data_IF_221735753013
#
_entry.id   IF_221735753013
#
_cell.length_a   1.000
_cell.length_b   1.000
_cell.length_c   1.000
_cell.angle_alpha   90.00
_cell.angle_beta   90.00
_cell.angle_gamma   90.00
#
_symmetry.space_group_name_H-M   'P 1'
#
loop_
_entity.id
_entity.type
_entity.pdbx_description
1 polymer ?
#
# COMPACT_ATOMS: atom_id res chain seq x y z
N UNK A 1 -7.18 78.50 -12.27
CA UNK A 1 -7.17 77.92 -13.74
C UNK A 1 -7.21 76.56 -13.82
N UNK A 2 -8.43 76.39 -13.91
CA UNK A 2 -9.58 76.53 -14.98
C UNK A 2 -8.84 75.60 -16.43
N UNK A 3 -9.42 74.07 -16.31
CA UNK A 3 -9.71 73.78 -17.80
C UNK A 3 -10.68 71.96 -17.57
N UNK A 4 -11.78 72.52 -17.79
CA UNK A 4 -13.05 71.26 -18.14
C UNK A 4 -12.56 70.75 -19.64
N UNK A 5 -13.01 69.49 -19.23
CA UNK A 5 -13.40 68.52 -20.58
C UNK A 5 -14.43 66.99 -20.47
N UNK A 6 -15.50 66.80 -20.12
CA UNK A 6 -16.44 66.19 -21.37
C UNK A 6 -16.02 65.05 -21.21
N UNK A 7 -16.56 64.02 -20.72
CA UNK A 7 -17.88 63.48 -20.52
C UNK A 7 -18.04 62.26 -22.34
N UNK A 8 -18.26 61.20 -21.97
CA UNK A 8 -18.11 59.81 -22.99
C UNK A 8 -19.52 58.99 -22.30
N UNK A 9 -20.73 58.50 -22.94
CA UNK A 9 -21.39 57.76 -21.97
C UNK A 9 -21.09 56.30 -22.46
N UNK A 10 -21.86 55.60 -21.35
CA UNK A 10 -23.19 54.69 -21.87
C UNK A 10 -22.61 53.41 -22.49
N UNK A 11 -22.23 52.16 -22.22
CA UNK A 11 -22.92 50.54 -22.45
C UNK A 11 -22.54 49.72 -21.56
N UNK A 12 -23.30 49.31 -20.87
CA UNK A 12 -23.09 48.19 -20.07
C UNK A 12 -24.00 46.98 -20.59
N UNK A 13 -22.89 46.27 -21.57
CA UNK A 13 -22.98 44.79 -21.56
C UNK A 13 -23.60 43.71 -20.46
N UNK A 14 -24.04 43.50 -20.03
CA UNK A 14 -24.33 41.85 -19.19
C UNK A 14 -24.16 40.99 -20.33
N UNK A 15 -22.88 40.43 -20.05
CA UNK A 15 -22.42 38.88 -20.60
C UNK A 15 -22.31 38.18 -19.42
N UNK A 16 -23.29 37.47 -19.15
CA UNK A 16 -23.43 35.95 -18.58
C UNK A 16 -22.10 35.04 -18.78
N UNK A 17 -21.50 34.68 -17.88
CA UNK A 17 -20.30 33.77 -18.08
C UNK A 17 -21.35 32.39 -18.67
N UNK A 18 -21.45 31.56 -19.75
CA UNK A 18 -21.83 30.52 -19.63
C UNK A 18 -20.64 28.96 -19.12
N UNK A 19 -20.72 29.00 -18.04
CA UNK A 19 -19.97 28.31 -17.33
C UNK A 19 -19.72 26.74 -18.10
N UNK A 20 -19.19 26.75 -19.27
CA UNK A 20 -18.74 25.08 -20.09
C UNK A 20 -18.54 23.82 -18.76
N UNK A 21 -19.31 23.04 -18.75
CA UNK A 21 -18.65 21.79 -17.51
C UNK A 21 -18.04 20.62 -18.26
N UNK A 22 -16.40 21.04 -18.12
CA UNK A 22 -15.71 19.96 -18.36
C UNK A 22 -16.18 18.19 -18.13
N UNK A 23 -16.51 17.09 -18.96
CA UNK A 23 -16.41 16.00 -18.64
C UNK A 23 -14.93 15.11 -18.21
N UNK A 24 -14.69 14.97 -17.31
CA UNK A 24 -13.34 13.83 -16.58
C UNK A 24 -14.13 12.48 -16.84
N UNK A 25 -13.63 11.38 -17.71
CA UNK A 25 -13.83 10.20 -17.36
C UNK A 25 -13.06 9.36 -16.54
N UNK A 26 -13.69 9.02 -15.25
CA UNK A 26 -13.01 8.13 -14.31
C UNK A 26 -13.63 6.58 -14.49
N UNK A 27 -12.95 5.41 -14.79
CA UNK A 27 -13.73 4.02 -14.76
C UNK A 27 -13.61 3.88 -13.40
N UNK A 28 -14.25 2.70 -13.14
CA UNK A 28 -14.22 1.95 -12.04
C UNK A 28 -14.89 2.40 -10.27
N UNK A 29 -16.20 1.60 -10.46
CA UNK A 29 -16.35 0.69 -9.06
C UNK A 29 -18.04 1.01 -9.17
N UNK A 30 -18.36 -0.20 -9.37
CA UNK A 30 -20.15 -0.60 -9.09
C UNK A 30 -20.00 -0.96 -7.58
N UNK A 31 -19.90 -0.33 -6.69
CA UNK A 31 -20.31 -0.38 -5.69
C UNK A 31 -21.96 -0.59 -5.56
N UNK A 32 -22.11 -1.92 -5.83
CA UNK A 32 -23.53 -2.43 -4.80
C UNK A 32 -23.44 -2.45 -3.65
N UNK A 33 -24.09 -1.19 -3.35
CA UNK A 33 -24.11 -1.16 -1.67
C UNK A 33 -25.78 -1.94 -1.88
N UNK A 34 -25.58 -3.10 -1.57
CA UNK A 34 -26.98 -3.78 -0.66
C UNK A 34 -26.91 -3.37 1.04
N UNK A 35 -27.76 -2.38 0.59
CA UNK A 35 -28.29 -2.03 2.03
C UNK A 35 -29.11 -2.68 2.84
N UNK A 36 -28.17 -3.96 3.71
CA UNK A 36 -29.10 -4.26 4.50
C UNK A 36 -28.64 -3.29 5.67
N UNK A 37 -29.91 -2.42 5.77
CA UNK A 37 -30.03 -1.93 6.91
C UNK A 37 -30.87 -2.70 7.55
N UNK A 38 -30.04 -2.75 8.97
CA UNK A 38 -30.79 -3.56 10.05
C UNK A 38 -32.29 -3.23 10.26
N UNK A 39 -33.31 -4.49 10.47
CA UNK A 39 -34.48 -4.30 10.73
C UNK A 39 -35.15 -3.52 12.13
N UNK A 40 -34.60 -2.35 12.00
CA UNK A 40 -35.10 -1.36 13.46
C UNK A 40 -36.48 -1.04 13.47
N UNK A 41 -37.12 -1.29 12.52
CA UNK A 41 -38.21 -0.47 12.91
C UNK A 41 -39.53 -1.68 12.52
N UNK A 42 -40.44 -2.49 12.67
CA UNK A 42 -41.32 -3.33 12.86
C UNK A 42 -42.77 -2.62 13.27
N UNK A 43 -42.67 -1.66 14.10
CA UNK A 43 -43.71 -0.38 14.81
C UNK A 43 -44.11 0.78 13.54
N UNK A 44 -43.12 1.39 12.92
CA UNK A 44 -44.03 2.53 11.60
C UNK A 44 -44.41 1.96 10.75
N UNK A 45 -44.09 0.27 10.23
CA UNK A 45 -44.61 0.17 8.91
C UNK A 45 -45.95 -0.20 8.97
N UNK A 46 -46.55 -0.55 10.18
CA UNK A 46 -48.05 -0.94 10.60
C UNK A 46 -48.52 0.43 10.36
N UNK A 47 -48.31 1.00 11.24
CA UNK A 47 -49.18 2.31 11.10
C UNK A 47 -49.12 3.08 9.70
N UNK A 48 -48.10 3.21 9.25
CA UNK A 48 -47.76 3.81 7.45
C UNK A 48 -49.00 2.91 6.66
N UNK A 49 -49.01 1.69 6.93
CA UNK A 49 -50.15 0.58 5.90
C UNK A 49 -51.32 0.77 6.30
N UNK A 50 -51.56 1.28 7.37
CA UNK A 50 -53.19 1.68 8.16
C UNK A 50 -53.45 3.07 7.56
N UNK A 51 -52.24 4.30 7.31
CA UNK A 51 -52.92 5.52 7.00
C UNK A 51 -53.23 5.54 5.24
N UNK A 52 -52.29 4.40 4.55
CA UNK A 52 -52.61 4.38 3.24
C UNK A 52 -53.71 3.56 2.97
N UNK A 53 -54.02 2.34 3.44
CA UNK A 53 -55.50 1.72 3.64
C UNK A 53 -56.96 3.07 3.95
N UNK A 54 -56.55 3.60 4.81
CA UNK A 54 -57.53 4.88 4.65
C UNK A 54 -58.00 6.16 3.97
N UNK A 55 -56.77 5.97 3.75
CA UNK A 55 -56.98 7.34 1.70
C UNK A 55 -57.18 6.24 0.75
N UNK A 56 -57.17 5.03 0.38
CA UNK A 56 -57.52 4.50 -0.52
C UNK A 56 -59.20 4.16 -0.11
N UNK A 57 -59.53 3.72 1.01
CA UNK A 57 -61.09 4.27 1.30
C UNK A 57 -61.84 5.27 1.11
N UNK A 58 -61.39 6.56 1.47
CA UNK A 58 -61.46 8.14 0.74
C UNK A 58 -61.37 7.72 -0.72
N UNK A 59 -60.13 7.74 -0.95
CA UNK A 59 -60.14 7.49 -2.84
C UNK A 59 -61.29 7.02 -3.50
N UNK A 60 -61.62 5.61 -2.92
CA UNK A 60 -63.02 4.73 -3.12
C UNK A 60 -63.95 5.87 -3.24
N UNK A 61 -64.47 5.88 -2.17
CA UNK A 61 -65.62 7.57 -1.77
C UNK A 61 -65.59 8.27 -2.94
N UNK A 62 -64.21 8.83 -2.84
CA UNK A 62 -64.45 10.08 -3.96
C UNK A 62 -64.65 9.47 -5.82
N UNK A 63 -64.59 8.17 -5.88
CA UNK A 63 -64.91 7.72 -7.19
C UNK A 63 -66.08 7.45 -7.36
N UNK A 64 -66.60 6.92 -6.06
CA UNK A 64 -67.94 6.46 -6.05
C UNK A 64 -68.91 8.02 -6.44
N UNK A 65 -68.53 8.81 -5.73
CA UNK A 65 -69.55 10.44 -5.31
C UNK A 65 -69.26 10.90 -7.25
N UNK A 66 -68.15 11.12 -7.39
CA UNK A 66 -68.32 11.02 -8.96
C UNK A 66 -68.49 10.41 -10.54
N UNK A 67 -68.68 9.15 -10.00
CA UNK A 67 -69.99 8.23 -10.93
C UNK A 67 -71.10 8.35 -10.54
N UNK A 68 -71.71 8.46 -9.20
CA UNK A 68 -73.18 8.90 -8.94
C UNK A 68 -73.36 10.51 -9.76
N UNK A 69 -72.65 11.24 -10.10
CA UNK A 69 -72.61 12.85 -10.30
C UNK A 69 -72.98 12.47 -11.82
N UNK A 70 -72.05 11.35 -12.19
CA UNK A 70 -71.89 11.43 -13.67
C UNK A 70 -73.43 10.59 -14.34
N UNK A 71 -73.97 9.84 -13.37
CA UNK A 71 -75.19 8.78 -13.45
C UNK A 71 -76.44 10.12 -13.58
N UNK A 72 -76.43 10.77 -12.35
CA UNK A 72 -77.43 12.20 -12.08
C UNK A 72 -77.52 13.07 -13.44
N UNK A 73 -76.07 13.11 -13.83
CA UNK A 73 -76.10 14.35 -15.18
C UNK A 73 -76.73 14.06 -16.48
N UNK A 74 -76.55 12.49 -16.60
CA UNK A 74 -77.34 11.86 -17.55
C UNK A 74 -78.97 11.91 -17.40
N UNK A 75 -79.38 11.48 -16.23
CA UNK A 75 -80.73 11.56 -16.09
C UNK A 75 -81.14 12.87 -15.86
N UNK A 76 -80.39 13.70 -15.78
CA UNK A 76 -81.17 15.46 -15.94
C UNK A 76 -81.23 15.56 -17.12
N UNK A 77 -80.85 14.96 -18.15
CA UNK A 77 -81.12 15.64 -19.35
C UNK A 77 -82.99 14.66 -19.98
N UNK A 78 -83.51 13.93 -18.90
CA UNK A 78 -84.57 13.64 -19.30
C UNK A 78 -85.44 14.52 -18.50
N UNK A 79 -85.55 15.65 -18.18
CA UNK A 79 -86.31 16.52 -17.28
C UNK A 79 -86.36 17.89 -17.97
N UNK A 80 -87.45 18.03 -17.80
CA UNK A 80 -87.92 19.81 -18.08
C UNK A 80 -87.04 20.71 -18.12
N UNK A 81 -86.23 21.03 -16.33
CA UNK A 81 -85.47 21.86 -16.12
C UNK A 81 -84.22 21.15 -15.66
N UNK A 82 -83.23 20.81 -16.90
CA UNK A 82 -81.89 20.43 -17.24
C UNK A 82 -81.11 21.40 -16.18
N UNK A 83 -80.82 22.42 -16.43
CA UNK A 83 -80.26 23.07 -16.25
C UNK A 83 -80.03 23.35 -13.56
N UNK A 84 -81.59 23.18 -14.08
CA UNK A 84 -81.52 23.56 -12.20
C UNK A 84 -81.10 21.63 -11.63
N UNK A 85 -81.67 21.18 -12.41
CA UNK A 85 -81.07 19.77 -12.12
C UNK A 85 -79.91 19.57 -12.00
N UNK A 86 -78.79 19.59 -13.21
CA UNK A 86 -77.32 19.65 -13.12
C UNK A 86 -76.61 20.74 -11.72
N UNK A 87 -77.21 21.63 -11.62
CA UNK A 87 -76.67 22.65 -10.55
C UNK A 87 -77.09 21.65 -9.65
N UNK A 88 -78.35 21.08 -9.18
CA UNK A 88 -78.37 20.74 -7.91
C UNK A 88 -77.41 19.16 -7.83
N UNK A 89 -77.58 18.30 -8.49
CA UNK A 89 -76.55 17.43 -9.22
C UNK A 89 -74.90 17.63 -8.57
N UNK A 90 -74.37 18.57 -8.83
CA UNK A 90 -73.29 19.21 -9.10
C UNK A 90 -73.34 19.86 -7.44
N UNK A 91 -74.02 20.13 -7.11
CA UNK A 91 -73.70 21.00 -5.27
C UNK A 91 -74.12 19.63 -4.66
N UNK A 92 -74.56 18.73 -4.40
CA UNK A 92 -74.59 17.41 -3.76
C UNK A 92 -73.33 16.37 -4.08
N UNK A 93 -72.22 16.64 -5.55
CA UNK A 93 -71.13 16.53 -5.40
C UNK A 93 -70.12 16.78 -4.98
N UNK A 94 -70.20 18.34 -4.81
CA UNK A 94 -69.10 19.32 -4.14
C UNK A 94 -69.57 19.09 -2.29
N UNK A 95 -71.01 19.11 -2.13
CA UNK A 95 -71.01 18.59 -0.78
C UNK A 95 -70.06 17.23 -0.16
N UNK A 96 -70.35 16.47 -1.00
CA UNK A 96 -69.88 15.28 -0.75
C UNK A 96 -68.25 14.75 -0.87
N UNK A 97 -67.77 15.53 -2.00
CA UNK A 97 -65.78 15.75 -2.94
C UNK A 97 -65.57 16.63 -1.19
N UNK A 98 -66.25 17.73 -0.16
CA UNK A 98 -65.94 18.54 0.55
C UNK A 98 -65.90 17.51 2.25
N UNK A 99 -66.60 17.47 1.97
CA UNK A 99 -66.36 15.96 3.62
C UNK A 99 -65.36 14.79 3.07
N UNK A 100 -65.05 14.48 2.18
CA UNK A 100 -64.44 13.72 1.56
C UNK A 100 -62.74 13.76 2.16
N UNK A 101 -62.57 15.41 1.74
CA UNK A 101 -61.71 16.36 1.43
C UNK A 101 -60.96 16.38 2.76
N UNK A 102 -62.43 16.90 3.96
CA UNK A 102 -61.89 17.34 5.26
C UNK A 102 -61.64 15.68 5.67
N UNK A 103 -62.01 14.61 5.77
CA UNK A 103 -61.38 13.27 6.21
C UNK A 103 -60.09 13.33 5.58
N UNK A 104 -59.70 13.29 4.73
CA UNK A 104 -58.53 13.38 4.23
C UNK A 104 -57.38 14.42 4.83
N UNK A 105 -57.74 15.52 5.18
CA UNK A 105 -56.88 16.48 5.91
C UNK A 105 -56.77 15.93 7.65
N UNK A 106 -57.79 15.18 8.11
CA UNK A 106 -57.29 14.54 9.20
C UNK A 106 -56.54 13.77 9.43
N UNK A 107 -56.74 12.57 8.26
CA UNK A 107 -55.82 11.57 8.15
C UNK A 107 -54.53 11.65 8.10
N UNK A 108 -54.18 12.56 7.45
CA UNK A 108 -53.12 13.30 6.84
C UNK A 108 -52.34 14.48 7.90
N UNK A 109 -53.14 15.17 9.06
CA UNK A 109 -53.06 15.50 10.46
C UNK A 109 -52.26 14.48 11.04
N UNK A 110 -53.36 13.54 11.56
CA UNK A 110 -52.75 12.31 12.38
C UNK A 110 -51.68 11.55 11.89
N UNK A 111 -50.95 11.22 10.69
CA UNK A 111 -50.26 10.77 10.13
C UNK A 111 -48.55 11.96 10.31
N UNK A 112 -48.87 13.25 10.38
CA UNK A 112 -47.93 14.25 10.61
C UNK A 112 -47.73 14.06 11.99
N UNK A 113 -48.64 14.02 12.77
CA UNK A 113 -48.68 13.70 14.64
C UNK A 113 -47.87 12.49 14.86
N UNK A 114 -47.91 11.03 14.33
CA UNK A 114 -47.51 10.29 14.36
C UNK A 114 -45.68 9.87 13.92
N UNK A 115 -45.52 10.52 12.75
CA UNK A 115 -44.45 10.94 12.50
C UNK A 115 -43.40 11.77 13.37
N UNK A 116 -43.75 12.65 14.09
CA UNK A 116 -43.51 13.63 14.98
C UNK A 116 -42.99 13.00 16.03
N UNK A 117 -44.49 12.22 16.89
CA UNK A 117 -44.16 11.29 17.51
C UNK A 117 -43.04 10.46 18.01
N UNK A 118 -42.83 9.65 16.65
CA UNK A 118 -41.70 8.93 16.53
C UNK A 118 -40.49 9.22 16.77
N UNK A 119 -40.63 10.51 16.01
CA UNK A 119 -38.73 10.86 15.93
C UNK A 119 -39.09 11.63 17.53
N UNK A 120 -39.70 11.86 18.49
CA UNK A 120 -39.29 12.46 19.44
C UNK A 120 -38.78 11.26 20.53
N UNK A 121 -39.67 10.18 20.34
CA UNK A 121 -39.31 8.93 21.08
C UNK A 121 -38.04 8.52 20.63
N UNK A 122 -37.64 8.49 19.19
CA UNK A 122 -36.03 8.13 18.77
C UNK A 122 -35.11 9.38 19.58
N UNK A 123 -35.36 10.80 19.64
CA UNK A 123 -34.66 11.52 20.09
C UNK A 123 -34.36 11.14 21.89
N UNK A 124 -35.69 10.58 22.42
CA UNK A 124 -35.47 10.55 23.74
C UNK A 124 -34.56 9.26 23.87
N UNK A 125 -34.80 8.05 23.29
CA UNK A 125 -34.27 7.01 23.69
C UNK A 125 -32.62 7.44 23.54
N UNK A 126 -32.56 8.30 22.10
CA UNK A 126 -31.08 8.30 21.85
C UNK A 126 -30.07 9.13 22.90
N UNK A 127 -31.02 10.11 23.46
CA UNK A 127 -30.62 11.33 24.76
C UNK A 127 -30.11 10.15 25.83
N UNK A 128 -31.18 9.29 26.43
CA UNK A 128 -31.10 8.49 27.25
C UNK A 128 -30.01 7.00 27.16
N UNK A 129 -29.79 6.78 25.88
CA UNK A 129 -28.44 5.62 25.27
C UNK A 129 -27.19 7.19 25.76
N UNK A 130 -27.40 7.89 25.56
CA UNK A 130 -25.68 8.68 25.05
C UNK A 130 -25.44 9.05 26.62
N UNK A 131 -26.44 9.46 27.65
CA UNK A 131 -26.43 10.04 29.06
C UNK A 131 -25.91 8.56 29.84
N UNK A 132 -27.06 7.17 29.01
CA UNK A 132 -25.91 6.09 30.13
C UNK A 132 -24.91 5.94 29.79
N UNK A 133 -24.37 5.75 28.73
CA UNK A 133 -22.81 5.78 28.30
C UNK A 133 -22.08 6.95 28.42
N UNK A 134 -22.42 8.23 29.24
CA UNK A 134 -21.62 9.32 29.52
C UNK A 134 -20.63 8.70 30.50
N UNK A 135 -20.73 8.17 31.66
CA UNK A 135 -19.37 7.83 32.24
C UNK A 135 -19.10 6.94 31.60
N UNK A 136 -18.76 6.15 30.93
CA UNK A 136 -18.05 4.79 29.79
C UNK A 136 -17.21 5.94 29.23
N UNK A 137 -17.92 7.11 28.19
CA UNK A 137 -17.14 7.61 27.19
C UNK A 137 -15.97 8.45 28.18
N UNK A 138 -16.39 9.34 29.15
CA UNK A 138 -15.31 10.31 30.08
C UNK A 138 -14.11 9.05 30.34
N UNK A 139 -14.68 7.62 31.02
CA UNK A 139 -13.95 7.10 31.39
C UNK A 139 -12.64 6.67 30.24
N UNK A 140 -13.15 6.57 29.38
CA UNK A 140 -12.08 5.76 28.16
C UNK A 140 -11.54 7.30 27.37
N UNK A 141 -12.36 8.38 27.58
CA UNK A 141 -11.25 9.26 27.19
C UNK A 141 -10.27 10.08 28.15
N UNK A 142 -10.87 9.74 29.18
CA UNK A 142 -9.24 9.47 30.38
C UNK A 142 -8.33 8.96 30.56
N UNK A 143 -9.06 7.32 29.70
CA UNK A 143 -7.92 6.40 29.55
C UNK A 143 -6.96 6.55 28.58
N UNK A 144 -7.67 7.22 27.26
CA UNK A 144 -7.02 7.54 26.17
C UNK A 144 -6.16 8.38 26.69
N UNK A 145 -6.47 9.30 27.34
CA UNK A 145 -5.24 10.69 27.62
C UNK A 145 -4.48 10.41 28.34
N UNK A 146 -4.52 9.25 29.39
CA UNK A 146 -3.40 8.68 30.25
C UNK A 146 -2.57 7.91 29.45
N UNK A 147 -3.18 6.97 28.64
CA UNK A 147 -2.15 6.27 27.44
C UNK A 147 -1.97 6.76 26.89
N UNK A 148 -1.67 8.33 26.46
CA UNK A 148 -1.45 9.05 25.61
C UNK A 148 0.06 9.66 26.07
N UNK A 149 -0.04 10.10 27.21
CA UNK A 149 0.89 10.83 28.35
C UNK A 149 2.03 9.63 28.55
N UNK A 150 1.67 8.50 28.83
CA UNK A 150 2.25 7.48 28.85
C UNK A 150 3.05 7.28 28.03
N UNK A 151 2.88 6.93 26.68
CA UNK A 151 3.40 6.74 25.43
C UNK A 151 4.41 7.84 24.83
N UNK A 152 4.22 9.39 25.64
CA UNK A 152 5.02 10.87 25.55
C UNK A 152 5.91 10.59 26.62
N UNK A 153 6.22 10.09 27.65
CA UNK A 153 6.89 9.82 28.62
C UNK A 153 7.56 8.54 28.24
N UNK A 154 7.38 7.46 27.56
CA UNK A 154 8.01 6.70 27.26
C UNK A 154 9.34 6.74 25.90
N UNK A 155 8.50 7.66 24.92
CA UNK A 155 9.14 8.28 23.76
C UNK A 155 10.50 9.18 24.29
N UNK A 156 10.07 10.00 25.37
CA UNK A 156 11.24 10.84 25.62
C UNK A 156 12.59 10.10 26.48
N UNK A 157 11.90 8.88 27.12
CA UNK A 157 13.04 8.00 27.57
C UNK A 157 13.76 7.16 27.09
N UNK A 158 13.47 6.97 26.14
CA UNK A 158 14.03 5.90 24.46
C UNK A 158 14.79 7.26 23.91
N UNK A 159 14.20 8.16 23.82
CA UNK A 159 15.38 9.37 23.34
C UNK A 159 16.44 9.54 24.42
N UNK A 160 16.41 9.73 25.51
CA UNK A 160 17.17 9.97 26.46
C UNK A 160 18.24 8.34 26.39
N UNK A 161 17.27 7.69 26.40
CA UNK A 161 18.66 6.39 26.44
C UNK A 161 19.15 5.87 25.22
N UNK A 162 18.71 6.42 23.80
CA UNK A 162 19.25 6.66 22.86
C UNK A 162 21.13 7.33 23.00
N UNK A 163 19.90 8.92 23.19
CA UNK A 163 21.41 9.78 22.85
C UNK A 163 22.53 9.44 24.55
N UNK A 164 22.07 8.47 25.10
CA UNK A 164 22.99 8.43 26.00
C UNK A 164 24.03 6.71 25.89
N UNK A 165 23.07 5.81 25.21
CA UNK A 165 24.08 4.80 24.47
C UNK A 165 24.80 5.59 23.00
N UNK A 166 24.99 6.27 22.82
CA UNK A 166 25.30 6.66 21.59
C UNK A 166 27.30 6.71 21.54
N UNK A 167 27.77 7.27 22.72
CA UNK A 167 29.07 7.01 22.89
C UNK A 167 29.73 5.55 23.13
N UNK A 168 28.74 4.53 23.33
CA UNK A 168 29.03 3.30 23.76
C UNK A 168 29.04 2.98 22.26
N UNK A 169 28.07 2.90 21.67
CA UNK A 169 27.97 2.29 20.38
C UNK A 169 28.87 2.84 19.44
N UNK A 170 29.14 4.41 19.78
CA UNK A 170 30.47 4.33 18.73
C UNK A 170 31.76 4.21 19.19
N UNK A 171 31.93 3.74 20.49
CA UNK A 171 32.92 3.33 20.88
C UNK A 171 33.62 1.91 20.92
N UNK A 172 32.39 1.06 20.62
CA UNK A 172 31.57 -0.53 20.03
C UNK A 172 31.95 -0.46 18.74
N UNK A 173 31.59 0.43 17.93
CA UNK A 173 31.89 0.09 16.64
C UNK A 173 33.31 0.24 16.11
N UNK A 174 34.39 1.66 16.92
CA UNK A 174 35.37 1.79 16.67
C UNK A 174 36.34 0.31 17.07
N UNK A 175 36.30 -0.41 18.66
CA UNK A 175 36.70 -1.47 18.87
C UNK A 175 36.09 -2.40 17.80
N UNK A 176 35.48 -2.66 17.22
CA UNK A 176 35.18 -4.28 16.18
C UNK A 176 35.93 -3.80 15.18
N UNK A 177 35.60 -2.42 14.03
CA UNK A 177 36.64 -1.90 13.19
C UNK A 177 38.32 -2.28 13.57
N UNK A 178 38.83 -2.30 15.17
CA UNK A 178 40.23 -2.38 15.09
C UNK A 178 40.69 -3.82 14.73
N UNK A 179 39.51 -4.77 15.54
CA UNK A 179 39.80 -5.91 15.77
C UNK A 179 39.91 -6.02 13.97
N UNK A 180 38.55 -6.12 13.11
CA UNK A 180 38.77 -6.49 11.43
C UNK A 180 40.22 -5.74 11.23
N UNK A 181 40.50 -4.63 10.84
CA UNK A 181 42.00 -4.36 10.78
C UNK A 181 43.18 -4.73 11.25
N UNK A 182 42.96 -5.82 12.47
CA UNK A 182 44.38 -6.39 12.57
C UNK A 182 43.89 -8.02 12.23
N UNK A 183 43.01 -8.15 12.10
CA UNK A 183 42.70 -9.68 11.30
C UNK A 183 42.93 -9.51 10.03
N UNK A 184 43.23 -8.47 9.52
CA UNK A 184 43.47 -8.04 7.74
C UNK A 184 44.58 -7.94 7.73
N UNK A 185 45.16 -7.29 8.46
CA UNK A 185 46.96 -7.29 8.78
C UNK A 185 47.29 -8.51 9.12
N UNK A 186 46.64 -9.99 9.96
CA UNK A 186 47.50 -10.87 10.32
C UNK A 186 47.34 -11.40 8.78
N UNK A 187 46.40 -11.68 8.06
CA UNK A 187 46.05 -12.16 6.63
C UNK A 187 47.24 -11.97 6.19
N UNK A 188 47.11 -10.71 5.59
CA UNK A 188 48.60 -9.81 4.92
C UNK A 188 49.74 -10.71 5.54
N UNK A 189 50.09 -10.37 6.55
CA UNK A 189 51.52 -10.86 7.40
C UNK A 189 51.58 -12.71 6.83
N UNK A 190 50.44 -13.43 6.75
CA UNK A 190 50.47 -14.78 7.05
C UNK A 190 51.10 -14.96 5.26
N UNK A 191 50.11 -13.98 4.67
CA UNK A 191 50.56 -14.17 2.85
C UNK A 191 51.68 -13.80 2.75
N UNK A 192 52.27 -12.70 3.16
CA UNK A 192 53.48 -12.33 2.43
C UNK A 192 54.71 -13.64 3.26
N UNK A 193 54.12 -13.96 4.48
CA UNK A 193 55.36 -15.25 4.84
C UNK A 193 55.25 -16.34 4.32
N UNK A 194 54.39 -16.37 3.68
CA UNK A 194 54.09 -18.11 2.57
C UNK A 194 54.91 -17.77 1.54
N UNK A 195 54.19 -16.70 1.12
CA UNK A 195 55.46 -16.01 -0.27
C UNK A 195 56.91 -16.05 0.05
N UNK A 196 57.33 -15.46 1.03
CA UNK A 196 58.50 -15.73 1.78
C UNK A 196 59.35 -17.01 1.46
N UNK A 197 58.49 -18.23 1.90
CA UNK A 197 58.83 -19.63 2.29
C UNK A 197 59.01 -20.21 0.86
N UNK A 198 57.34 -19.72 -0.16
CA UNK A 198 57.91 -19.92 -1.63
C UNK A 198 58.67 -19.67 -2.39
N UNK A 199 59.46 -18.34 -2.67
CA UNK A 199 60.20 -18.05 -2.83
C UNK A 199 61.73 -18.66 -2.59
N UNK A 200 61.68 -19.02 -1.02
CA UNK A 200 62.85 -19.77 -0.52
C UNK A 200 62.74 -20.89 -0.92
N UNK A 201 61.71 -21.84 -0.89
CA UNK A 201 61.56 -23.12 -1.53
C UNK A 201 62.27 -23.24 -2.86
N UNK A 202 61.44 -22.19 -3.55
CA UNK A 202 61.98 -22.04 -4.89
C UNK A 202 63.69 -21.88 -5.37
N UNK A 203 64.16 -20.78 -4.69
CA UNK A 203 65.91 -20.90 -4.50
C UNK A 203 66.72 -22.23 -4.62
N UNK A 204 65.98 -22.85 -3.29
CA UNK A 204 66.37 -24.09 -2.68
C UNK A 204 66.20 -25.27 -3.78
N UNK A 205 64.95 -25.84 -4.38
CA UNK A 205 65.02 -26.39 -5.39
C UNK A 205 66.14 -25.82 -6.61
N UNK A 206 66.43 -24.67 -7.21
CA UNK A 206 67.12 -24.37 -8.15
C UNK A 206 68.48 -24.56 -7.92
N UNK A 207 69.15 -24.57 -6.83
CA UNK A 207 70.07 -25.01 -6.00
C UNK A 207 70.51 -25.88 -6.21
N UNK A 208 69.35 -26.70 -6.16
CA UNK A 208 69.66 -28.16 -5.44
C UNK A 208 69.52 -28.93 -7.10
N UNK A 209 69.05 -28.75 -8.33
CA UNK A 209 68.92 -28.69 -9.37
C UNK A 209 70.50 -28.53 -10.19
N UNK A 210 71.07 -27.15 -9.42
CA UNK A 210 72.58 -26.41 -10.19
C UNK A 210 73.58 -27.74 -9.47
N UNK A 211 73.32 -28.42 -7.92
CA UNK A 211 74.19 -29.15 -7.88
C UNK A 211 73.82 -30.59 -8.31
N UNK A 212 72.97 -31.03 -8.46
CA UNK A 212 72.91 -32.43 -9.57
C UNK A 212 73.91 -32.14 -10.82
N UNK A 213 73.36 -30.96 -11.61
CA UNK A 213 73.57 -31.06 -12.63
C UNK A 213 75.61 -30.68 -12.89
N UNK A 214 75.68 -30.03 -11.90
CA UNK A 214 76.88 -30.12 -11.74
C UNK A 214 77.87 -31.16 -10.81
N UNK A 215 77.05 -31.96 -10.26
CA UNK A 215 77.69 -33.27 -9.93
C UNK A 215 78.11 -34.36 -11.09
N UNK A 216 76.89 -34.32 -12.49
CA UNK A 216 76.52 -35.03 -13.06
C UNK A 216 77.89 -34.41 -14.18
N UNK A 217 77.85 -33.56 -14.55
CA UNK A 217 79.13 -33.12 -15.27
C UNK A 217 80.52 -33.04 -14.54
N UNK A 218 81.03 -32.80 -13.30
CA UNK A 218 82.17 -33.47 -12.51
C UNK A 218 82.31 -35.11 -12.75
N UNK A 219 81.20 -35.84 -12.68
CA UNK A 219 81.40 -37.37 -13.42
C UNK A 219 81.53 -37.63 -14.40
N UNK A 220 80.92 -36.96 -15.70
CA UNK A 220 81.55 -37.20 -16.62
C UNK A 220 83.51 -36.91 -16.81
N UNK A 221 83.77 -35.63 -16.43
CA UNK A 221 85.01 -35.25 -16.31
C UNK A 221 85.75 -36.39 -15.70
N UNK A 222 85.31 -36.66 -14.90
CA UNK A 222 86.42 -37.79 -14.08
C UNK A 222 86.40 -39.09 -15.01
N UNK A 223 85.25 -39.63 -15.82
CA UNK A 223 85.33 -40.67 -16.62
C UNK A 223 85.49 -40.29 -17.41
N UNK A 224 85.86 -39.26 -18.42
CA UNK A 224 86.43 -38.33 -19.34
C UNK A 224 88.03 -38.86 -19.34
N UNK A 225 88.44 -38.16 -18.08
CA UNK A 225 90.03 -38.26 -17.86
C UNK A 225 90.52 -39.67 -17.49
N UNK A 226 89.88 -40.78 -16.96
CA UNK A 226 90.08 -42.08 -16.39
C UNK A 226 90.12 -43.25 -18.35
N UNK A 227 89.45 -42.44 -18.91
CA UNK A 227 89.40 -42.88 -20.42
C UNK A 227 90.47 -42.56 -20.71
N UNK A 228 90.80 -41.13 -20.67
CA UNK A 228 92.12 -40.66 -21.69
C UNK A 228 93.35 -41.28 -20.76
N UNK A 229 93.12 -41.39 -19.86
CA UNK A 229 94.46 -42.35 -19.57
C UNK A 229 94.91 -43.57 -19.67
N UNK A 230 93.43 -44.38 -19.76
CA UNK A 230 92.83 -45.67 -19.92
C UNK A 230 93.64 -45.99 -21.53
N UNK A 231 93.49 -45.15 -22.07
CA UNK A 231 93.34 -45.40 -23.92
C UNK A 231 95.18 -44.87 -24.21
N UNK A 232 96.29 -43.71 -23.55
CA UNK A 232 97.34 -43.53 -22.92
C UNK A 232 97.89 -44.75 -22.45
N UNK A 233 97.48 -45.73 -22.01
CA UNK A 233 98.10 -46.91 -21.47
C UNK A 233 98.32 -47.98 -22.60
N UNK A 234 96.82 -48.30 -23.36
CA UNK A 234 96.62 -49.34 -24.01
C UNK A 234 97.78 -48.85 -25.40
N UNK A 235 98.06 -47.58 -25.48
CA UNK A 235 98.68 -47.16 -26.48
C UNK A 235 100.28 -47.22 -26.68
N UNK A 236 100.65 -46.82 -25.10
CA UNK A 236 102.21 -47.21 -24.51
C UNK A 236 102.37 -49.27 -24.82
N UNK A 237 101.08 -49.71 -24.19
CA UNK A 237 101.29 -51.00 -24.37
C UNK A 237 101.73 -51.39 -25.87
N UNK A 238 100.68 -51.01 -26.47
CA UNK A 238 100.87 -51.66 -28.17
C UNK A 238 102.28 -51.44 -28.65
N UNK A 239 102.39 -49.76 -28.27
CA UNK A 239 104.43 -49.19 -28.30
C UNK A 239 104.84 -50.45 -28.42
N UNK A 240 105.09 -50.96 -27.06
CA UNK A 240 105.97 -51.91 -26.25
C UNK A 240 105.69 -52.69 -26.93
N UNK A 241 104.84 -53.64 -27.57
CA UNK A 241 104.51 -54.57 -28.31
C UNK A 241 105.41 -55.16 -29.44
N UNK A 242 104.61 -53.49 -30.13
CA UNK A 242 105.65 -53.44 -31.51
C UNK A 242 107.02 -53.59 -31.10
N UNK A 243 107.71 -52.53 -30.52
CA UNK A 243 109.20 -52.90 -30.32
C UNK A 243 109.67 -53.82 -29.73
N UNK A 244 108.87 -55.00 -29.30
CA UNK A 244 109.03 -56.48 -28.93
C UNK A 244 109.26 -56.93 -30.63
N UNK A 245 108.40 -57.06 -30.99
CA UNK A 245 108.30 -57.72 -32.31
C UNK A 245 109.20 -57.34 -33.86
N UNK A 246 109.72 -55.72 -33.34
CA UNK A 246 110.94 -55.32 -34.30
C UNK A 246 111.92 -56.25 -33.76
N UNK A 247 112.14 -56.42 -31.99
CA UNK A 247 113.41 -56.95 -31.71
C UNK A 247 113.40 -58.89 -32.08
N UNK A 248 112.16 -58.89 -32.11
CA UNK A 248 112.26 -60.26 -32.58
C UNK A 248 112.46 -60.88 -33.69
N UNK A 249 111.85 -59.87 -34.90
CA UNK A 249 112.49 -59.73 -36.53
C UNK A 249 113.89 -59.45 -36.67
N UNK A 250 114.46 -58.57 -35.96
CA UNK A 250 115.74 -58.57 -36.42
C UNK A 250 116.67 -59.84 -35.56
N UNK A 251 115.97 -60.88 -35.28
CA UNK A 251 116.86 -61.80 -34.57
C UNK A 251 116.74 -63.18 -35.59
N UNK A 252 116.73 -62.79 -36.91
CA UNK A 252 116.09 -64.02 -37.85
C UNK A 252 117.50 -63.27 -39.22
#
# INVERSE_FOLDING_TARGET
MKKSFAGIGLALSLCWPYAVRAQAPDSAASAAATSTGEPGTTATAGDTADFARQRAVLDNQKAWAVYHYKVAERNCYDRFFVNHCIDQARDVERDALAKIRAQRLDVDAAERAARAQARDQRLADKRAQTQAQAPQREAQQRQNAADYEARQAEFEQKKVRRTGELPQHAADAKAYDAKQAEFQQKLEQDRAAAERRAQERAQNVQKFQQKQRDAEQRAKDVAARQAAARRKAQEQQQQQQQQQQQQQQQKQ
#
